data_IF_833546463741
#
_entry.id   IF_833546463741
#
_cell.length_a   1.000
_cell.length_b   1.000
_cell.length_c   1.000
_cell.angle_alpha   90.00
_cell.angle_beta   90.00
_cell.angle_gamma   90.00
#
_symmetry.space_group_name_H-M   'P 1'
#
loop_
_entity.id
_entity.type
_entity.pdbx_description
1 polymer ?
#
# COMPACT_ATOMS: atom_id res chain seq x y z
N UNK A 1 11.34 13.34 2.97
CA UNK A 1 11.12 12.70 1.81
C UNK A 1 10.80 11.11 2.16
N UNK A 2 10.00 10.62 1.68
CA UNK A 2 9.50 9.39 2.38
C UNK A 2 10.24 8.55 1.83
N UNK A 3 10.77 7.19 3.17
CA UNK A 3 11.69 6.56 2.89
C UNK A 3 11.39 5.12 2.38
N UNK A 4 9.52 5.35 2.10
CA UNK A 4 8.93 4.39 1.14
C UNK A 4 7.69 5.04 1.33
N UNK A 5 7.15 5.07 -0.63
CA UNK A 5 6.12 5.25 -0.83
C UNK A 5 5.38 3.94 -1.44
N UNK A 6 4.11 4.40 -1.31
CA UNK A 6 3.14 2.69 -1.73
C UNK A 6 2.48 3.90 -2.41
N UNK A 7 1.69 3.40 -3.96
CA UNK A 7 0.87 4.65 -4.19
C UNK A 7 -0.18 3.20 -5.02
N UNK A 8 -1.53 3.36 -4.42
CA UNK A 8 -2.74 2.59 -5.14
C UNK A 8 -2.34 1.29 -4.98
N UNK A 9 -2.30 0.75 -4.36
CA UNK A 9 -1.57 -0.73 -3.85
C UNK A 9 -3.16 -1.81 -4.11
N UNK A 10 -2.84 -2.83 -4.57
CA UNK A 10 -4.40 -3.49 -4.36
C UNK A 10 -3.76 -4.63 -4.58
N UNK A 11 -4.23 -6.09 -3.74
CA UNK A 11 -3.90 -7.28 -3.74
C UNK A 11 -4.66 -8.27 -3.47
N UNK A 12 -4.79 -9.15 -4.15
CA UNK A 12 -6.20 -10.31 -3.88
C UNK A 12 -5.18 -11.63 -4.21
N UNK A 13 -5.91 -12.21 -2.94
CA UNK A 13 -5.81 -13.72 -2.77
C UNK A 13 -7.15 -14.83 -2.84
N UNK A 14 -7.11 -15.41 -4.28
CA UNK A 14 -8.81 -15.94 -4.72
C UNK A 14 -9.64 -14.78 -4.79
N UNK A 15 -10.65 -14.97 -3.80
CA UNK A 15 -12.03 -13.91 -3.85
C UNK A 15 -11.79 -13.61 -2.80
N UNK A 16 -10.95 -13.39 -1.79
CA UNK A 16 -10.14 -12.32 -0.78
C UNK A 16 -9.50 -10.96 -1.46
N UNK A 17 -9.88 -10.10 -0.90
CA UNK A 17 -9.36 -8.64 -1.17
C UNK A 17 -8.46 -8.39 0.02
N UNK A 18 -7.60 -8.70 -0.29
CA UNK A 18 -6.20 -8.14 1.39
C UNK A 18 -6.09 -6.61 1.63
N UNK A 19 -5.75 -6.07 -0.03
CA UNK A 19 -5.28 -4.46 0.10
C UNK A 19 -6.80 -3.73 -0.91
N UNK A 20 -6.98 -3.03 -0.73
CA UNK A 20 -7.69 -1.87 -1.77
C UNK A 20 -7.51 -0.55 -2.00
N UNK A 21 -6.52 -0.26 -2.92
CA UNK A 21 -6.64 1.17 -3.65
C UNK A 21 -5.70 1.54 -2.28
N UNK A 22 -4.81 0.81 -1.74
CA UNK A 22 -4.15 1.98 -0.35
C UNK A 22 -2.53 2.84 -1.01
N UNK A 23 -2.34 3.84 -0.33
CA UNK A 23 -1.61 4.70 -0.77
C UNK A 23 -1.16 4.95 0.75
N UNK A 24 0.19 5.05 0.78
CA UNK A 24 0.88 4.89 2.43
C UNK A 24 2.39 5.64 1.78
N UNK A 25 2.51 6.70 3.20
CA UNK A 25 4.17 6.93 3.01
C UNK A 25 4.64 7.14 4.38
N UNK A 26 5.98 6.49 4.20
CA UNK A 26 6.69 6.35 5.46
C UNK A 26 7.61 7.70 5.77
N UNK A 27 7.75 8.61 6.95
CA UNK A 27 9.09 9.41 6.65
C UNK A 27 10.22 8.67 7.57
N UNK A 28 11.05 9.49 7.78
CA UNK A 28 12.10 9.07 8.96
C UNK A 28 11.95 9.55 9.93
N UNK A 29 12.32 9.10 10.83
CA UNK A 29 11.96 9.45 12.26
C UNK A 29 12.36 10.49 13.27
#
# INVERSE_FOLDING_TARGET
MAVLELTNISRHFGAIQAVNDVSLSIEPG
#
